data_IF_752371810657
#
_entry.id   IF_752371810657
#
_cell.length_a   1.000
_cell.length_b   1.000
_cell.length_c   1.000
_cell.angle_alpha   90.00
_cell.angle_beta   90.00
_cell.angle_gamma   90.00
#
_symmetry.space_group_name_H-M   'P 1'
#
loop_
_entity.id
_entity.type
_entity.pdbx_description
1 polymer ?
#
# COMPACT_ATOMS: atom_id res chain seq x y z
N UNK A 1 49.40 70.14 17.52
CA UNK A 1 49.20 69.18 17.91
C UNK A 1 47.65 68.52 17.97
N UNK A 2 48.10 67.44 17.20
CA UNK A 2 46.06 67.42 17.35
C UNK A 2 45.73 65.43 17.37
N UNK A 3 45.55 65.13 18.11
CA UNK A 3 45.92 63.97 18.47
C UNK A 3 44.24 62.85 17.58
N UNK A 4 44.76 62.38 16.90
CA UNK A 4 43.19 61.91 15.99
C UNK A 4 42.79 60.25 16.82
N UNK A 5 41.84 60.14 17.17
CA UNK A 5 41.75 58.89 17.91
C UNK A 5 40.65 57.88 16.97
N UNK A 6 41.15 57.24 16.64
CA UNK A 6 40.53 55.79 15.83
C UNK A 6 39.70 55.09 16.32
N UNK A 7 38.01 55.29 16.16
CA UNK A 7 37.20 54.57 16.81
C UNK A 7 36.98 53.06 15.37
N UNK A 8 37.35 51.87 16.13
CA UNK A 8 37.31 50.65 15.81
C UNK A 8 35.70 50.13 15.98
N UNK A 9 34.99 50.09 14.68
CA UNK A 9 33.97 49.91 14.79
C UNK A 9 33.67 48.24 14.71
N UNK A 10 33.67 47.46 15.70
CA UNK A 10 33.20 45.99 15.88
C UNK A 10 32.12 45.38 14.87
N UNK A 11 32.25 45.01 13.88
CA UNK A 11 30.72 44.16 13.21
C UNK A 11 30.78 43.43 13.85
N UNK A 12 29.22 43.48 14.70
CA UNK A 12 28.24 42.15 14.98
C UNK A 12 27.97 41.24 13.65
N UNK A 13 29.11 40.39 13.78
CA UNK A 13 28.08 39.02 12.51
C UNK A 13 26.73 38.11 13.37
N UNK A 14 25.67 38.89 13.39
CA UNK A 14 24.61 38.17 14.04
C UNK A 14 24.62 36.44 13.12
N UNK A 15 25.06 35.24 13.55
CA UNK A 15 25.15 34.21 12.93
C UNK A 15 23.06 33.67 13.19
N UNK A 16 22.31 33.96 12.14
CA UNK A 16 21.04 33.44 12.39
C UNK A 16 21.30 32.45 13.03
N UNK A 17 20.64 31.80 13.85
CA UNK A 17 20.42 30.43 14.29
C UNK A 17 19.19 30.28 13.70
N UNK A 18 19.38 29.44 12.47
CA UNK A 18 18.05 28.58 12.50
C UNK A 18 17.28 27.26 13.16
N UNK A 19 16.35 28.03 13.45
CA UNK A 19 15.39 27.59 14.29
C UNK A 19 14.93 26.38 13.94
N UNK A 20 15.59 25.25 14.35
CA UNK A 20 15.06 23.77 14.51
C UNK A 20 13.40 23.77 13.91
N UNK A 21 13.35 23.09 13.26
CA UNK A 21 11.48 22.97 12.96
C UNK A 21 10.85 22.48 14.53
N UNK A 22 9.80 23.23 14.94
CA UNK A 22 9.14 21.86 16.10
C UNK A 22 9.02 20.67 15.73
N UNK A 23 8.43 20.07 17.11
CA UNK A 23 8.89 18.19 17.25
C UNK A 23 7.19 18.41 15.92
N UNK A 24 6.29 19.41 16.39
CA UNK A 24 5.02 19.02 15.74
C UNK A 24 4.72 19.36 13.94
N UNK A 25 6.13 20.02 13.40
CA UNK A 25 5.89 20.16 12.49
C UNK A 25 6.96 19.22 11.81
N UNK A 26 7.62 18.84 12.13
CA UNK A 26 8.75 17.15 11.78
C UNK A 26 7.94 16.19 11.85
N UNK A 27 6.73 16.06 12.50
CA UNK A 27 5.79 15.26 12.96
C UNK A 27 4.71 14.68 11.50
N UNK A 28 4.25 16.29 11.55
CA UNK A 28 3.21 16.72 9.99
C UNK A 28 3.93 16.51 8.51
N UNK A 29 5.43 16.92 8.74
CA UNK A 29 5.73 16.92 7.14
C UNK A 29 6.33 14.84 7.02
N UNK A 30 6.49 14.29 8.41
CA UNK A 30 6.67 12.92 7.70
C UNK A 30 5.26 12.89 7.51
N UNK A 31 4.28 12.43 8.09
CA UNK A 31 2.59 11.85 7.58
C UNK A 31 2.63 12.23 6.28
N UNK A 32 3.00 13.50 6.22
CA UNK A 32 2.47 13.83 4.53
C UNK A 32 3.80 13.51 3.25
N UNK A 33 4.74 13.06 3.49
CA UNK A 33 5.81 12.28 2.76
C UNK A 33 5.36 10.74 3.02
N UNK A 34 4.90 10.20 3.77
CA UNK A 34 4.54 9.10 3.69
C UNK A 34 2.82 8.49 3.02
N UNK A 35 2.17 9.44 2.70
CA UNK A 35 0.61 9.42 2.39
C UNK A 35 1.12 9.94 0.70
N UNK A 36 1.66 10.58 0.11
CA UNK A 36 1.97 10.60 -1.08
C UNK A 36 2.66 9.74 -2.40
N UNK A 37 2.57 8.54 -1.39
CA UNK A 37 3.57 7.46 -2.42
C UNK A 37 2.47 6.81 -3.51
N UNK A 38 1.03 7.20 -3.32
CA UNK A 38 0.31 6.92 -4.44
C UNK A 38 -1.08 7.78 -4.46
N UNK A 39 -1.50 8.01 -3.56
CA UNK A 39 -2.89 8.57 -3.23
C UNK A 39 -2.75 9.86 -2.24
N UNK A 40 -2.62 10.85 -2.26
CA UNK A 40 -2.24 12.22 -1.13
C UNK A 40 -3.47 12.33 -0.59
N UNK A 41 -3.62 11.77 0.69
CA UNK A 41 -4.43 12.53 1.60
C UNK A 41 -6.07 11.07 1.29
N UNK A 42 -5.77 10.30 0.69
CA UNK A 42 -6.72 9.12 1.05
C UNK A 42 -6.70 8.55 2.63
N UNK A 43 -7.37 9.22 3.64
CA UNK A 43 -7.84 8.00 4.73
C UNK A 43 -8.46 8.47 5.10
N UNK A 44 -10.12 8.34 4.50
CA UNK A 44 -11.09 8.21 5.70
C UNK A 44 -11.81 7.92 6.81
N UNK A 45 -10.83 6.95 7.43
CA UNK A 45 -10.86 6.69 8.54
C UNK A 45 -10.06 6.98 9.52
N UNK A 46 -9.26 8.18 9.26
CA UNK A 46 -8.30 9.07 9.96
C UNK A 46 -7.03 7.87 10.76
N UNK A 47 -6.82 6.90 10.17
CA UNK A 47 -5.99 5.50 10.85
C UNK A 47 -4.09 6.16 10.79
N UNK A 48 -4.20 7.10 9.53
CA UNK A 48 -2.86 7.48 9.73
C UNK A 48 -2.35 8.48 10.38
N UNK A 49 -3.17 9.35 11.14
CA UNK A 49 -2.78 10.20 11.99
C UNK A 49 -1.59 9.97 12.61
N UNK A 50 -1.72 9.19 13.45
CA UNK A 50 -0.46 9.30 14.22
C UNK A 50 0.85 8.83 13.12
N UNK A 51 2.00 9.57 13.09
CA UNK A 51 3.21 9.02 12.43
C UNK A 51 3.82 7.52 12.77
N UNK A 52 3.78 7.30 14.20
CA UNK A 52 4.28 5.76 14.42
C UNK A 52 2.94 4.73 14.19
N UNK A 53 2.01 4.96 14.09
CA UNK A 53 0.68 4.16 13.90
C UNK A 53 0.71 3.83 12.01
N UNK A 54 1.46 5.46 11.75
CA UNK A 54 1.15 4.87 9.95
C UNK A 54 2.16 3.96 9.73
N UNK A 55 3.39 4.44 10.20
CA UNK A 55 4.72 3.20 9.81
C UNK A 55 4.17 2.00 9.95
N UNK A 56 3.97 1.79 11.33
CA UNK A 56 3.36 0.39 11.30
C UNK A 56 2.17 -0.33 10.14
N UNK A 57 1.45 0.61 10.18
CA UNK A 57 -0.02 0.23 9.10
C UNK A 57 0.93 0.42 7.65
N UNK A 58 1.95 1.19 7.33
CA UNK A 58 2.85 0.77 6.03
C UNK A 58 3.08 -0.56 6.30
N UNK A 59 4.61 -0.83 6.85
CA UNK A 59 4.65 -1.95 7.20
C UNK A 59 3.62 -3.08 6.84
N UNK A 60 2.53 -3.36 7.45
CA UNK A 60 1.85 -4.20 7.56
C UNK A 60 1.01 -4.55 6.14
N UNK A 61 0.82 -3.16 5.16
CA UNK A 61 0.21 -3.20 4.06
C UNK A 61 1.35 -4.00 3.57
N UNK A 62 2.48 -3.58 3.15
CA UNK A 62 3.37 -4.19 2.10
C UNK A 62 3.56 -5.67 2.25
N UNK A 63 3.95 -6.01 3.92
CA UNK A 63 3.76 -7.86 4.02
C UNK A 63 2.24 -8.23 3.53
N UNK A 64 1.03 -7.72 3.91
CA UNK A 64 0.28 -8.03 2.89
C UNK A 64 0.35 -8.12 1.62
N UNK A 65 0.67 -7.15 1.14
CA UNK A 65 0.82 -7.12 -0.48
C UNK A 65 1.83 -7.78 -1.17
N UNK A 66 2.36 -8.43 -0.30
CA UNK A 66 3.71 -9.27 -0.90
C UNK A 66 3.68 -10.54 -0.92
N UNK A 67 2.50 -10.98 0.45
CA UNK A 67 2.26 -12.47 0.42
C UNK A 67 1.05 -12.73 -0.67
N UNK A 68 0.21 -11.44 -0.56
CA UNK A 68 -1.38 -11.22 -1.63
C UNK A 68 -0.49 -11.96 -2.99
N UNK A 69 0.94 -11.14 -3.94
CA UNK A 69 1.64 -11.25 -4.52
C UNK A 69 2.02 -12.74 -4.85
N UNK A 70 2.59 -13.18 -4.01
CA UNK A 70 2.65 -14.73 -3.45
C UNK A 70 1.51 -15.37 -4.10
N UNK A 71 0.69 -15.61 -3.27
CA UNK A 71 -0.43 -16.15 -3.21
C UNK A 71 -0.94 -16.46 -4.66
N UNK A 72 -1.58 -15.56 -5.39
CA UNK A 72 -2.05 -14.98 -6.44
C UNK A 72 -1.14 -15.95 -7.46
N UNK A 73 0.56 -15.74 -7.59
CA UNK A 73 1.03 -16.38 -8.15
C UNK A 73 1.57 -17.86 -8.13
N UNK A 74 1.00 -18.13 -6.61
CA UNK A 74 1.08 -19.84 -6.35
C UNK A 74 -0.14 -20.43 -6.44
N UNK A 75 -1.62 -19.54 -7.03
CA UNK A 75 -3.08 -20.04 -7.26
C UNK A 75 -3.13 -20.40 -8.47
N UNK A 76 -2.25 -19.10 -9.37
CA UNK A 76 -2.27 -19.59 -11.16
C UNK A 76 -1.22 -20.38 -11.39
N UNK A 77 -0.55 -20.72 -10.87
CA UNK A 77 0.40 -21.72 -11.35
C UNK A 77 0.13 -22.75 -10.84
N UNK A 78 -0.28 -23.24 -9.80
CA UNK A 78 -0.78 -24.83 -9.35
C UNK A 78 -2.12 -25.50 -10.34
N UNK A 79 -2.96 -24.13 -10.44
CA UNK A 79 -4.27 -24.44 -11.33
C UNK A 79 -3.55 -24.76 -12.66
N UNK A 80 -2.61 -23.78 -12.86
CA UNK A 80 -1.87 -23.69 -14.74
C UNK A 80 -1.81 -25.35 -14.92
N UNK A 81 -0.64 -25.83 -14.38
CA UNK A 81 -0.09 -27.03 -13.73
C UNK A 81 -1.05 -28.52 -13.92
N UNK A 82 -2.35 -28.19 -12.95
CA UNK A 82 -3.00 -28.95 -12.64
C UNK A 82 -3.03 -29.71 -12.09
N UNK A 83 -2.54 -29.03 -10.45
CA UNK A 83 -2.01 -29.83 -9.35
C UNK A 83 -3.72 -29.52 -8.45
N UNK A 84 -3.68 -29.95 -7.10
CA UNK A 84 -4.78 -29.95 -6.64
C UNK A 84 -5.44 -27.92 -6.57
N UNK A 85 -6.71 -27.75 -6.59
CA UNK A 85 -6.68 -26.67 -6.29
C UNK A 85 -6.45 -26.13 -4.89
N UNK A 86 -6.11 -25.17 -4.72
CA UNK A 86 -6.04 -24.34 -3.73
C UNK A 86 -7.03 -24.23 -2.85
N UNK A 87 -8.37 -24.14 -2.87
CA UNK A 87 -9.48 -23.93 -2.13
C UNK A 87 -9.08 -25.81 -1.18
N UNK A 88 -8.80 -27.09 -2.41
CA UNK A 88 -8.76 -28.00 -1.77
C UNK A 88 -7.87 -28.95 -1.18
N UNK A 89 -6.38 -27.64 -1.53
CA UNK A 89 -5.20 -28.24 -0.61
C UNK A 89 -5.29 -28.74 0.54
N UNK A 90 -6.16 -28.29 1.76
CA UNK A 90 -6.15 -28.62 2.84
C UNK A 90 -6.79 -29.73 3.03
N UNK A 91 -7.26 -30.27 2.29
CA UNK A 91 -8.34 -31.61 1.94
C UNK A 91 -7.39 -32.85 1.44
N UNK A 92 -6.38 -31.91 0.79
CA UNK A 92 -5.23 -33.45 0.07
C UNK A 92 -4.73 -34.18 1.75
N UNK A 93 -4.42 -35.28 1.35
CA UNK A 93 -3.25 -36.31 1.99
C UNK A 93 -1.79 -36.42 1.64
N UNK A 94 -1.12 -35.70 2.31
CA UNK A 94 -0.03 -35.60 2.48
C UNK A 94 1.10 -36.43 3.20
N UNK A 95 1.92 -36.45 3.35
CA UNK A 95 3.05 -37.54 3.83
C UNK A 95 2.84 -37.17 5.44
N UNK A 96 3.06 -36.21 5.58
CA UNK A 96 2.89 -35.54 6.94
C UNK A 96 1.21 -35.43 7.17
N UNK A 97 0.67 -35.51 8.94
CA UNK A 97 -0.78 -35.34 8.91
C UNK A 97 -0.71 -33.27 8.84
N UNK A 98 -2.07 -33.23 8.92
CA UNK A 98 -2.54 -31.61 8.18
C UNK A 98 -2.15 -31.08 9.77
N UNK A 99 -2.66 -31.41 10.81
CA UNK A 99 -1.68 -31.09 12.51
C UNK A 99 -0.30 -30.93 12.41
N UNK A 100 0.40 -31.74 11.47
CA UNK A 100 1.96 -31.62 11.46
C UNK A 100 2.13 -31.05 11.13
N UNK A 101 1.87 -30.46 9.89
CA UNK A 101 2.14 -29.24 8.88
C UNK A 101 1.73 -28.07 9.74
N UNK A 102 0.51 -28.42 9.99
CA UNK A 102 0.00 -26.81 11.05
C UNK A 102 1.23 -26.25 12.34
N UNK A 103 1.50 -27.51 13.35
CA UNK A 103 2.97 -27.00 14.16
C UNK A 103 4.07 -26.58 13.50
N UNK A 104 3.97 -27.33 12.78
CA UNK A 104 5.54 -26.72 11.87
C UNK A 104 5.54 -25.09 11.08
N UNK A 105 3.99 -24.95 10.81
CA UNK A 105 3.97 -23.79 10.16
C UNK A 105 4.39 -22.71 10.88
N UNK A 106 3.21 -22.99 12.09
CA UNK A 106 3.38 -22.02 12.94
C UNK A 106 4.82 -21.22 14.07
N UNK A 107 5.26 -22.75 13.79
CA UNK A 107 6.47 -22.79 14.74
C UNK A 107 8.06 -21.57 14.22
N UNK A 108 7.45 -22.34 12.30
CA UNK A 108 8.59 -21.65 11.69
C UNK A 108 8.07 -20.02 11.18
N UNK A 109 6.88 -19.98 11.34
CA UNK A 109 6.52 -18.23 11.29
C UNK A 109 6.74 -17.33 12.12
N UNK A 110 5.78 -18.17 13.61
CA UNK A 110 6.36 -17.32 14.61
C UNK A 110 7.45 -17.03 14.82
N UNK A 111 9.20 -17.81 14.64
CA UNK A 111 10.46 -17.63 14.24
C UNK A 111 10.62 -16.21 13.60
N UNK A 112 10.30 -16.64 12.69
CA UNK A 112 10.50 -15.89 11.35
C UNK A 112 10.09 -14.14 11.40
N UNK A 113 8.71 -13.94 11.78
CA UNK A 113 7.99 -12.81 12.27
C UNK A 113 8.34 -12.06 13.98
N UNK A 114 9.14 -13.01 14.33
CA UNK A 114 9.70 -12.37 15.31
C UNK A 114 11.21 -12.05 15.04
N UNK A 115 11.97 -12.38 13.87
CA UNK A 115 12.93 -11.85 13.27
C UNK A 115 12.52 -10.50 12.80
N UNK A 116 11.47 -10.77 11.96
CA UNK A 116 10.84 -9.35 11.13
C UNK A 116 10.41 -8.25 12.00
N UNK A 117 9.95 -8.58 13.33
CA UNK A 117 9.41 -7.68 14.35
C UNK A 117 10.70 -6.65 14.76
N UNK A 118 11.61 -7.94 15.13
CA UNK A 118 12.85 -7.19 15.50
C UNK A 118 13.69 -6.23 14.83
N UNK A 119 13.99 -6.80 13.57
CA UNK A 119 14.13 -5.85 12.54
C UNK A 119 13.69 -4.66 12.02
N UNK A 120 12.15 -4.74 12.20
CA UNK A 120 11.51 -3.51 11.87
C UNK A 120 11.78 -2.41 13.20
N UNK A 121 12.04 -2.58 14.64
CA UNK A 121 12.15 -2.14 15.83
C UNK A 121 13.16 -1.29 15.26
N UNK A 122 14.32 -2.47 14.92
CA UNK A 122 15.84 -1.65 14.85
C UNK A 122 16.09 -0.76 13.71
N UNK A 123 15.29 -0.99 12.35
CA UNK A 123 16.04 0.07 10.98
C UNK A 123 14.34 0.81 10.69
N UNK A 124 12.98 0.55 11.38
CA UNK A 124 12.20 1.36 10.62
C UNK A 124 11.81 0.76 9.39
N UNK A 125 12.19 -0.24 9.07
CA UNK A 125 11.62 -0.49 7.66
C UNK A 125 11.77 -1.76 7.39
N UNK A 126 10.53 -2.68 5.95
CA UNK A 126 10.94 -4.07 5.23
C UNK A 126 11.92 -4.34 5.23
N UNK A 127 11.94 -5.46 5.27
CA UNK A 127 13.29 -6.65 5.54
C UNK A 127 12.81 -8.08 5.79
N UNK A 128 13.66 -8.89 5.27
CA UNK A 128 13.61 -10.45 5.52
C UNK A 128 14.54 -11.56 6.65
N UNK A 129 13.93 -11.78 7.85
CA UNK A 129 14.09 -12.43 8.93
C UNK A 129 15.58 -11.77 9.47
N UNK A 130 16.87 -11.68 9.19
CA UNK A 130 18.02 -11.34 9.14
C UNK A 130 18.40 -10.35 8.39
N UNK A 131 17.68 -9.54 7.07
CA UNK A 131 18.70 -9.22 6.15
C UNK A 131 17.46 -7.55 5.95
N UNK A 132 18.28 -6.78 6.67
CA UNK A 132 17.39 -5.34 6.45
C UNK A 132 18.45 -4.49 6.40
N UNK A 133 17.63 -3.70 4.80
CA UNK A 133 16.53 -3.55 4.35
C UNK A 133 17.27 -5.46 3.32
N UNK A 134 16.19 -5.83 2.34
CA UNK A 134 16.43 -6.80 1.62
C UNK A 134 16.58 -6.35 0.10
N UNK A 135 17.78 -6.25 -0.45
CA UNK A 135 17.65 -5.64 -1.80
C UNK A 135 19.47 -6.25 -2.42
N UNK A 136 19.38 -8.20 -2.80
CA UNK A 136 19.97 -8.35 -2.89
C UNK A 136 20.96 -7.77 -4.42
N UNK A 137 19.97 -7.57 -5.33
CA UNK A 137 20.14 -6.68 -6.39
C UNK A 137 20.34 -5.08 -6.54
N UNK A 138 20.51 -4.67 -5.61
CA UNK A 138 20.81 -3.21 -5.57
C UNK A 138 19.72 -2.40 -6.73
N UNK A 139 18.43 -3.00 -6.21
CA UNK A 139 17.11 -2.59 -6.98
C UNK A 139 16.83 -1.30 -6.41
N UNK A 140 16.79 -1.13 -5.42
CA UNK A 140 15.67 -0.22 -4.56
C UNK A 140 15.87 1.43 -5.27
N UNK A 141 14.61 1.37 -5.38
CA UNK A 141 14.43 3.61 -5.90
C UNK A 141 12.65 3.33 -5.12
N UNK A 142 12.75 5.07 -5.31
CA UNK A 142 10.83 5.16 -5.05
C UNK A 142 10.21 4.55 -5.72
N UNK A 143 10.78 4.70 -7.06
CA UNK A 143 9.79 4.31 -8.45
C UNK A 143 9.69 2.73 -8.08
N UNK A 144 10.59 2.11 -7.59
CA UNK A 144 10.25 0.15 -7.51
C UNK A 144 9.53 0.03 -6.60
N UNK A 145 9.46 0.72 -5.02
CA UNK A 145 8.86 1.17 -3.93
C UNK A 145 7.09 1.40 -4.21
N UNK A 146 6.63 2.70 -5.33
CA UNK A 146 6.07 2.50 -5.64
C UNK A 146 4.98 1.28 -6.35
N UNK A 147 5.71 1.09 -7.51
CA UNK A 147 5.43 -0.01 -8.36
C UNK A 147 5.20 -1.65 -7.08
N UNK A 148 6.37 -1.96 -6.61
CA UNK A 148 5.48 -3.23 -5.40
C UNK A 148 4.21 -2.57 -4.80
N UNK A 149 4.27 -1.07 -4.62
CA UNK A 149 2.68 -1.06 -3.34
C UNK A 149 1.78 -1.07 -4.15
N UNK A 150 1.72 -0.37 -5.71
CA UNK A 150 0.50 -1.02 -6.67
C UNK A 150 -0.16 -2.27 -7.10
N UNK A 151 1.30 -3.20 -7.19
CA UNK A 151 0.82 -4.46 -7.69
C UNK A 151 0.44 -5.29 -6.27
N UNK A 152 1.37 -5.01 -4.68
CA UNK A 152 0.75 -5.52 -3.86
C UNK A 152 -0.84 -5.73 -3.82
N UNK A 153 -1.34 -3.78 -3.63
CA UNK A 153 -2.86 -3.53 -3.56
C UNK A 153 -3.60 -4.27 -4.25
N UNK A 154 -3.01 -4.49 -5.93
CA UNK A 154 -3.90 -5.38 -6.96
C UNK A 154 -3.83 -6.51 -6.70
N UNK A 155 -2.53 -6.97 -6.30
CA UNK A 155 -2.96 -9.04 -5.90
C UNK A 155 -3.62 -9.16 -4.67
N UNK A 156 -4.00 -7.91 -3.16
CA UNK A 156 -4.32 -8.23 -2.53
C UNK A 156 -6.40 -8.50 -3.10
N UNK A 157 -6.87 -7.42 -4.11
CA UNK A 157 -7.51 -7.03 -4.55
C UNK A 157 -8.03 -8.85 -5.62
N UNK A 158 -7.03 -8.90 -6.22
CA UNK A 158 -6.80 -10.09 -6.70
C UNK A 158 -6.99 -11.16 -6.10
N UNK A 159 -6.20 -11.52 -5.11
CA UNK A 159 -6.82 -12.89 -4.06
C UNK A 159 -8.33 -12.94 -3.56
N UNK A 160 -9.02 -12.00 -3.19
CA UNK A 160 -10.40 -11.81 -3.09
C UNK A 160 -11.04 -11.72 -4.39
N UNK A 161 -10.64 -11.35 -5.08
CA UNK A 161 -11.22 -12.05 -6.26
C UNK A 161 -11.67 -13.62 -6.78
N UNK A 162 -10.76 -13.93 -6.78
CA UNK A 162 -10.21 -15.23 -6.65
C UNK A 162 -11.47 -16.46 -5.97
N UNK A 163 -11.17 -16.27 -4.48
CA UNK A 163 -12.03 -16.52 -4.01
C UNK A 163 -13.84 -16.35 -4.07
N UNK A 164 -13.67 -14.98 -4.04
CA UNK A 164 -15.29 -14.75 -4.68
C UNK A 164 -15.82 -15.65 -6.08
N UNK A 165 -14.81 -15.39 -6.84
CA UNK A 165 -15.18 -16.12 -8.13
C UNK A 165 -15.94 -17.88 -7.60
N UNK A 166 -14.62 -18.38 -6.84
CA UNK A 166 -15.40 -19.56 -6.50
C UNK A 166 -16.04 -20.06 -5.33
N UNK A 167 -16.35 -18.97 -4.53
CA UNK A 167 -17.45 -18.74 -4.09
C UNK A 167 -19.03 -19.17 -4.98
N UNK A 168 -18.91 -18.29 -5.57
CA UNK A 168 -19.95 -18.09 -6.70
C UNK A 168 -20.20 -19.23 -7.84
N UNK A 169 -19.09 -19.44 -8.20
CA UNK A 169 -19.24 -21.13 -9.15
C UNK A 169 -18.27 -22.37 -9.21
N UNK A 170 -17.28 -22.40 -7.90
CA UNK A 170 -17.00 -23.49 -7.33
C UNK A 170 -15.64 -23.82 -8.16
N UNK A 171 -15.19 -22.89 -9.19
CA UNK A 171 -14.46 -23.12 -10.32
C UNK A 171 -12.80 -22.32 -9.75
N UNK A 172 -11.66 -22.66 -10.46
CA UNK A 172 -10.58 -21.71 -10.30
C UNK A 172 -10.60 -20.90 -11.49
N UNK A 173 -9.76 -19.70 -10.88
CA UNK A 173 -9.62 -18.56 -12.07
C UNK A 173 -9.24 -19.05 -13.34
N UNK A 174 -8.55 -20.10 -13.67
CA UNK A 174 -7.76 -20.07 -15.21
C UNK A 174 -8.96 -21.43 -15.81
N UNK A 175 -9.96 -21.77 -15.24
CA UNK A 175 -11.28 -22.09 -15.75
C UNK A 175 -12.36 -21.21 -15.86
N UNK A 176 -12.31 -20.35 -14.45
CA UNK A 176 -13.21 -19.34 -14.74
C UNK A 176 -12.98 -18.22 -16.28
N UNK A 177 -11.74 -18.02 -16.40
CA UNK A 177 -11.41 -17.24 -17.53
C UNK A 177 -11.78 -17.83 -18.76
N UNK A 178 -11.62 -19.08 -18.96
CA UNK A 178 -11.53 -20.20 -20.19
C UNK A 178 -13.13 -19.89 -20.47
N UNK A 179 -14.11 -20.18 -19.35
CA UNK A 179 -15.44 -20.25 -19.30
C UNK A 179 -15.99 -18.83 -20.02
N UNK A 180 -15.64 -17.61 -19.56
CA UNK A 180 -15.71 -16.30 -19.55
C UNK A 180 -15.49 -16.23 -21.40
N UNK A 181 -13.91 -16.76 -21.76
CA UNK A 181 -14.01 -16.05 -22.80
C UNK A 181 -14.47 -17.06 -24.20
N UNK A 182 -15.01 -18.54 -23.57
CA UNK A 182 -15.81 -19.32 -24.66
C UNK A 182 -17.25 -18.49 -24.98
N UNK A 183 -18.06 -17.89 -23.79
CA UNK A 183 -19.13 -16.96 -23.70
C UNK A 183 -19.23 -15.99 -22.96
N UNK A 184 -18.68 -14.87 -23.15
CA UNK A 184 -18.30 -13.79 -22.52
C UNK A 184 -20.02 -13.52 -22.05
N UNK A 185 -20.82 -13.33 -23.08
CA UNK A 185 -22.43 -13.29 -22.94
C UNK A 185 -23.20 -13.69 -21.43
N UNK A 186 -23.00 -15.05 -21.20
CA UNK A 186 -23.15 -15.88 -20.56
C UNK A 186 -22.76 -15.90 -19.01
N UNK A 187 -21.16 -15.84 -19.09
CA UNK A 187 -20.37 -16.42 -18.34
C UNK A 187 -19.54 -14.86 -17.82
N UNK A 188 -20.54 -14.21 -17.04
CA UNK A 188 -19.97 -12.69 -16.07
C UNK A 188 -20.73 -12.14 -14.94
N UNK A 189 -20.22 -11.42 -14.60
CA UNK A 189 -21.10 -11.26 -12.98
C UNK A 189 -22.25 -11.00 -12.73
N UNK A 190 -22.71 -10.20 -13.89
CA UNK A 190 -24.32 -10.01 -14.50
C UNK A 190 -24.89 -11.57 -14.36
N UNK A 191 -24.55 -12.00 -15.22
CA UNK A 191 -25.44 -13.09 -15.17
C UNK A 191 -24.95 -14.29 -14.17
N UNK A 192 -24.02 -14.51 -13.55
CA UNK A 192 -24.09 -14.99 -12.31
C UNK A 192 -25.00 -15.52 -10.90
N UNK A 193 -25.34 -16.39 -10.15
CA UNK A 193 -26.00 -16.57 -9.65
C UNK A 193 -26.63 -15.39 -8.16
N UNK A 194 -25.21 -14.52 -8.31
CA UNK A 194 -25.59 -12.80 -7.55
C UNK A 194 -25.49 -11.61 -8.72
N UNK A 195 -25.94 -12.11 -9.68
CA UNK A 195 -25.76 -11.11 -10.39
C UNK A 195 -26.61 -9.56 -10.43
N UNK A 196 -28.10 -10.41 -9.73
CA UNK A 196 -28.92 -9.21 -9.33
C UNK A 196 -28.12 -8.32 -7.88
N UNK A 197 -27.44 -8.65 -7.04
CA UNK A 197 -27.08 -8.51 -5.76
C UNK A 197 -26.03 -7.33 -6.38
N UNK A 198 -25.29 -8.29 -7.13
CA UNK A 198 -23.81 -7.76 -7.59
C UNK A 198 -24.10 -6.26 -8.60
N UNK A 199 -25.15 -6.10 -9.47
CA UNK A 199 -24.92 -5.46 -10.03
C UNK A 199 -24.60 -3.73 -9.55
N UNK A 200 -24.97 -3.24 -8.56
CA UNK A 200 -25.38 -2.02 -7.48
C UNK A 200 -23.68 -1.80 -7.06
N UNK A 201 -23.16 -2.93 -6.51
CA UNK A 201 -21.76 -3.30 -6.11
C UNK A 201 -20.36 -2.80 -6.97
N UNK A 202 -21.05 -3.59 -8.39
CA UNK A 202 -19.89 -3.14 -9.50
C UNK A 202 -20.26 -2.28 -9.92
N UNK A 203 -21.21 -1.73 -10.43
CA UNK A 203 -21.40 -0.26 -10.67
C UNK A 203 -20.74 0.85 -9.95
N UNK A 204 -21.02 0.79 -8.76
CA UNK A 204 -20.00 1.54 -7.87
C UNK A 204 -18.81 1.67 -8.08
N UNK A 205 -18.32 0.25 -8.02
CA UNK A 205 -16.54 0.07 -8.18
C UNK A 205 -16.62 0.77 -9.57
N UNK A 206 -17.08 0.27 -10.68
CA UNK A 206 -16.41 0.90 -11.44
C UNK A 206 -16.59 2.25 -11.82
N UNK A 207 -17.85 2.49 -11.65
CA UNK A 207 -17.56 4.44 -11.78
C UNK A 207 -16.95 5.13 -10.62
N UNK A 208 -16.68 4.61 -9.80
CA UNK A 208 -15.93 5.65 -8.75
C UNK A 208 -13.92 5.77 -9.26
N UNK A 209 -13.60 5.48 -10.04
CA UNK A 209 -12.21 5.21 -10.74
C UNK A 209 -12.23 6.33 -11.24
N UNK A 210 -13.65 6.28 -12.23
CA UNK A 210 -14.00 7.22 -13.47
C UNK A 210 -13.94 8.79 -13.19
N UNK A 211 -14.86 8.92 -12.38
CA UNK A 211 -14.91 10.20 -11.02
C UNK A 211 -13.73 10.47 -10.98
N UNK A 212 -12.50 9.72 -10.21
CA UNK A 212 -11.64 10.25 -10.23
C UNK A 212 -11.04 10.61 -11.13
N UNK A 213 -10.65 9.89 -11.98
CA UNK A 213 -9.93 10.32 -13.14
C UNK A 213 -10.41 11.77 -13.86
N UNK A 214 -11.85 12.00 -14.09
CA UNK A 214 -12.34 12.63 -14.54
C UNK A 214 -12.17 14.18 -13.70
N UNK A 215 -12.47 13.67 -12.39
CA UNK A 215 -12.05 14.94 -11.88
C UNK A 215 -10.66 15.41 -11.68
N UNK A 216 -9.55 14.70 -11.64
CA UNK A 216 -8.04 15.07 -12.36
C UNK A 216 -8.21 15.46 -13.33
N UNK A 217 -8.90 15.26 -14.22
CA UNK A 217 -8.74 15.68 -15.68
C UNK A 217 -9.53 17.14 -15.89
N UNK A 218 -10.32 17.61 -15.88
CA UNK A 218 -11.25 18.71 -15.50
C UNK A 218 -10.76 19.74 -14.17
N UNK A 219 -9.72 19.32 -13.35
CA UNK A 219 -9.12 20.16 -12.36
C UNK A 219 -7.81 21.07 -13.39
N UNK A 220 -7.50 20.65 -14.53
CA UNK A 220 -6.54 21.28 -15.02
C UNK A 220 -5.16 21.47 -13.82
N UNK A 221 -4.78 20.02 -13.16
CA UNK A 221 -3.89 20.14 -12.12
C UNK A 221 -3.72 21.52 -11.03
N UNK A 222 -5.13 21.94 -10.86
CA UNK A 222 -5.70 22.50 -9.05
C UNK A 222 -5.67 21.58 -8.42
N UNK A 223 -5.49 22.05 -7.00
CA UNK A 223 -5.37 20.90 -6.07
C UNK A 223 -6.87 20.12 -6.03
N UNK A 224 -7.21 19.33 -6.03
CA UNK A 224 -8.06 18.57 -6.19
C UNK A 224 -9.37 18.28 -4.83
N UNK A 225 -10.74 19.06 -4.90
CA UNK A 225 -11.23 18.30 -3.48
C UNK A 225 -11.55 17.46 -3.32
N UNK A 226 -11.02 17.42 -1.65
CA UNK A 226 -11.26 15.54 -1.55
C UNK A 226 -12.24 15.12 -2.06
N UNK A 227 -12.41 13.23 -2.35
CA UNK A 227 -13.59 12.54 -2.53
C UNK A 227 -14.49 12.50 -1.42
N UNK A 228 -13.38 12.36 0.04
CA UNK A 228 -14.43 12.68 1.42
C UNK A 228 -13.81 14.05 1.67
N UNK A 229 -15.30 14.80 1.99
CA UNK A 229 -14.94 16.60 2.25
C UNK A 229 -14.93 16.21 3.72
N UNK A 230 -15.25 15.69 4.66
CA UNK A 230 -15.24 15.05 6.13
C UNK A 230 -13.71 15.28 6.28
N UNK A 231 -12.51 14.90 5.32
CA UNK A 231 -11.25 14.95 5.89
C UNK A 231 -10.33 16.16 5.88
N UNK A 232 -10.63 16.76 6.78
CA UNK A 232 -9.59 17.84 7.16
C UNK A 232 -8.41 18.08 6.65
N UNK A 233 -7.59 16.53 6.57
CA UNK A 233 -6.06 16.77 6.49
C UNK A 233 -5.62 17.09 4.73
N UNK A 234 -6.65 16.68 4.37
CA UNK A 234 -6.58 17.37 2.77
C UNK A 234 -6.40 19.08 2.51
N UNK A 235 -7.26 19.84 3.39
CA UNK A 235 -6.49 21.06 3.50
C UNK A 235 -5.13 21.91 3.98
N UNK A 236 -4.88 20.90 4.89
CA UNK A 236 -2.87 20.59 5.55
C UNK A 236 -2.13 20.34 4.31
N UNK A 237 -2.72 18.72 3.41
CA UNK A 237 -1.85 19.12 1.96
C UNK A 237 -2.20 19.98 1.60
N UNK A 238 -3.01 20.51 0.79
CA UNK A 238 -3.69 21.63 -0.11
C UNK A 238 -2.47 22.98 -0.27
N UNK A 239 -2.67 23.38 1.44
CA UNK A 239 -1.93 24.35 2.06
C UNK A 239 -0.39 24.30 1.87
N UNK A 240 -0.06 23.30 2.06
CA UNK A 240 1.78 22.39 1.67
C UNK A 240 1.94 22.87 0.25
N UNK A 241 1.43 22.35 -0.49
CA UNK A 241 1.70 22.15 -2.03
C UNK A 241 1.72 23.46 -2.67
N UNK A 242 0.56 24.46 -2.28
CA UNK A 242 0.29 25.73 -3.19
C UNK A 242 1.70 26.67 -2.05
N UNK A 243 2.41 26.34 -0.95
CA UNK A 243 3.37 26.85 -0.61
C UNK A 243 4.68 26.42 -1.84
N UNK A 244 4.95 25.45 -1.72
CA UNK A 244 6.01 24.66 -2.43
C UNK A 244 6.16 25.83 -4.00
N UNK A 245 4.73 25.27 -4.77
CA UNK A 245 4.82 25.99 -6.00
C UNK A 245 5.23 27.38 -6.14
N UNK A 246 5.29 28.29 -4.94
CA UNK A 246 5.76 29.54 -5.37
C UNK A 246 7.02 29.87 -4.28
N UNK A 247 8.02 28.91 -4.15
CA UNK A 247 9.37 29.23 -4.05
C UNK A 247 10.11 28.60 -5.46
#
# INVERSE_FOLDING_TARGET
MATMLMKSGALATTKSVAQRPSRQSRKTVVVNAAREMWYPGFDPLRLGVDPDRLKWFREAELTNGRWAMAAVAGILFTDLVGLPKWYDAGAEKYALSNQTLLVIELVVFAFLEAKRYEGYKKTGGTGVAFWFPFDPLGMRSKDMELKELKNGRLAMLAFVGFASTWAVNGKGPIASLADHLADPAHNNIFTSIVGKESVLTVALLCVWPIIIEASKTLSKGQTQPPLFPWNDQWKEVAADRGAADRT
#
